data_IF_147242913618
#
_entry.id   IF_147242913618
#
_cell.length_a   1.000
_cell.length_b   1.000
_cell.length_c   1.000
_cell.angle_alpha   90.00
_cell.angle_beta   90.00
_cell.angle_gamma   90.00
#
_symmetry.space_group_name_H-M   'P 1'
#
loop_
_entity.id
_entity.type
_entity.pdbx_description
1 polymer ?
#
# COMPACT_ATOMS: atom_id res chain seq x y z
N UNK A 1 -23.11 3.17 8.83
CA UNK A 1 -23.10 3.18 7.33
C UNK A 1 -21.54 2.69 6.25
N UNK A 2 -21.12 2.22 5.65
CA UNK A 2 -19.83 2.14 5.09
C UNK A 2 -19.59 2.68 3.61
N UNK A 3 -18.69 3.04 3.04
CA UNK A 3 -18.80 2.99 1.28
C UNK A 3 -17.75 1.54 0.98
N UNK A 4 -18.68 0.81 0.19
CA UNK A 4 -18.00 -0.13 -0.70
C UNK A 4 -17.89 -0.02 -1.82
N UNK A 5 -16.50 -0.73 -2.27
CA UNK A 5 -16.13 -0.23 -4.05
C UNK A 5 -15.59 -1.52 -3.99
N UNK A 6 -15.77 -2.64 -5.32
CA UNK A 6 -15.23 -3.94 -5.79
C UNK A 6 -14.05 -3.48 -6.51
N UNK A 7 -12.74 -3.92 -6.09
CA UNK A 7 -11.69 -3.66 -7.35
C UNK A 7 -11.74 -4.74 -8.11
N UNK A 8 -11.47 -4.43 -9.24
CA UNK A 8 -11.67 -5.07 -10.66
C UNK A 8 -10.41 -5.58 -11.69
N UNK A 9 -9.61 -4.31 -11.16
CA UNK A 9 -8.17 -4.26 -12.10
C UNK A 9 -7.39 -4.64 -11.08
N UNK A 10 -5.84 -4.87 -12.05
CA UNK A 10 -4.17 -4.62 -11.08
C UNK A 10 -4.16 -3.16 -10.51
N UNK A 11 -4.92 -2.24 -11.65
CA UNK A 11 -4.51 -0.69 -11.29
C UNK A 11 -5.61 -0.02 -10.18
N UNK A 12 -6.81 -0.41 -9.60
CA UNK A 12 -8.00 -0.15 -8.67
C UNK A 12 -6.87 -1.07 -7.10
N UNK A 13 -6.51 -2.23 -7.69
CA UNK A 13 -5.46 -3.07 -6.49
C UNK A 13 -4.58 -2.08 -5.72
N UNK A 14 -3.12 -2.06 -6.67
CA UNK A 14 -2.32 -1.05 -6.75
C UNK A 14 -2.82 -0.33 -6.19
N UNK A 15 -3.81 0.63 -6.61
CA UNK A 15 -3.99 2.54 -5.89
C UNK A 15 -4.47 1.83 -4.53
N UNK A 16 -5.63 0.94 -3.74
CA UNK A 16 -5.93 0.78 -2.33
C UNK A 16 -4.91 0.23 -2.08
N UNK A 17 -4.07 -0.78 -2.25
CA UNK A 17 -3.04 -1.08 -1.11
C UNK A 17 -1.70 -0.19 -0.90
N UNK A 18 -1.89 1.44 -2.13
CA UNK A 18 -0.85 2.28 -1.67
C UNK A 18 -1.48 3.13 -1.21
N UNK A 19 -3.10 3.67 -1.31
CA UNK A 19 -3.62 4.09 -0.44
C UNK A 19 -3.98 4.00 0.98
N UNK A 20 -4.15 2.53 1.37
CA UNK A 20 -4.30 2.49 2.38
C UNK A 20 -2.96 2.05 3.15
N UNK A 21 -1.84 1.62 3.00
CA UNK A 21 -0.85 1.47 3.38
C UNK A 21 -0.27 2.87 3.67
N UNK A 22 -0.40 3.81 2.94
CA UNK A 22 0.25 5.27 3.30
C UNK A 22 -1.05 6.34 3.73
N UNK A 23 -1.77 5.82 4.00
CA UNK A 23 -3.01 6.64 4.22
C UNK A 23 -2.84 7.36 5.28
N UNK A 24 -1.73 7.44 6.21
CA UNK A 24 -1.44 8.32 7.22
C UNK A 24 -0.79 9.39 6.66
N UNK A 25 -0.26 9.43 5.64
CA UNK A 25 0.77 10.11 5.11
C UNK A 25 0.02 11.29 4.54
N UNK A 26 -1.29 10.37 3.90
CA UNK A 26 -2.41 11.66 3.37
C UNK A 26 -2.98 12.92 4.08
N UNK A 27 -3.22 12.30 5.09
CA UNK A 27 -3.89 13.00 6.13
C UNK A 27 -3.20 13.66 7.34
N UNK A 28 -1.63 13.65 6.93
CA UNK A 28 -0.90 13.91 8.25
C UNK A 28 0.39 14.69 7.96
N UNK A 29 1.00 13.70 6.80
CA UNK A 29 1.92 14.57 5.85
C UNK A 29 3.06 14.04 6.93
N UNK A 30 4.16 15.21 6.43
CA UNK A 30 5.81 15.30 7.38
C UNK A 30 5.15 14.71 8.94
N UNK A 31 4.42 15.18 9.48
CA UNK A 31 4.36 15.78 10.77
C UNK A 31 4.41 14.60 11.96
N UNK A 32 3.90 13.27 10.67
CA UNK A 32 3.87 12.45 11.98
C UNK A 32 4.55 10.70 10.74
N UNK A 33 4.96 11.19 9.46
CA UNK A 33 5.07 10.00 8.92
C UNK A 33 6.82 10.85 7.69
N UNK A 34 7.78 10.58 8.57
CA UNK A 34 9.14 10.81 8.55
C UNK A 34 9.72 10.02 6.96
N UNK A 35 10.73 10.14 6.47
CA UNK A 35 11.65 9.48 5.47
C UNK A 35 11.13 8.04 6.21
N UNK A 36 10.98 7.09 5.19
CA UNK A 36 11.19 5.46 5.43
C UNK A 36 10.04 5.36 6.72
N UNK A 37 9.24 5.94 6.92
CA UNK A 37 8.11 5.91 8.21
C UNK A 37 7.31 4.66 7.73
N UNK A 38 6.45 3.30 8.64
CA UNK A 38 5.48 2.97 8.03
C UNK A 38 4.38 2.98 9.63
N UNK A 39 3.53 3.18 8.70
CA UNK A 39 2.29 2.51 10.06
C UNK A 39 2.12 1.87 10.86
N UNK A 40 2.49 2.03 12.38
CA UNK A 40 2.20 0.12 12.89
C UNK A 40 1.14 -0.22 13.51
N UNK A 41 0.24 0.80 12.95
CA UNK A 41 -1.12 0.39 13.19
C UNK A 41 -1.58 -0.47 11.94
N UNK A 42 -0.95 -0.93 11.04
CA UNK A 42 -1.10 -1.19 9.69
C UNK A 42 -0.25 -2.58 9.35
N UNK A 43 -0.76 -3.13 8.22
CA UNK A 43 0.56 -4.31 7.96
C UNK A 43 1.79 -3.53 7.16
N UNK A 44 1.99 -2.49 6.89
CA UNK A 44 2.88 -1.62 5.77
C UNK A 44 4.32 -2.48 6.07
N UNK A 45 4.60 -2.65 7.17
CA UNK A 45 6.06 -3.07 7.71
C UNK A 45 6.36 -4.45 6.96
N UNK A 46 5.25 -5.65 6.61
CA UNK A 46 5.54 -6.59 5.88
C UNK A 46 5.06 -6.79 4.35
N UNK A 47 5.09 -5.64 3.86
CA UNK A 47 4.52 -5.25 2.69
C UNK A 47 5.42 -5.37 1.83
N UNK A 48 5.90 -6.32 1.03
CA UNK A 48 7.05 -6.56 -0.38
C UNK A 48 6.83 -5.74 -1.07
N UNK A 49 5.86 -5.12 -1.62
CA UNK A 49 5.65 -4.26 -2.69
C UNK A 49 6.34 -3.09 -2.95
N UNK A 50 6.48 -2.47 -1.94
CA UNK A 50 7.82 -1.15 -1.73
C UNK A 50 8.80 -1.24 -2.74
N UNK A 51 9.00 -0.28 -3.51
CA UNK A 51 10.30 -0.10 -4.54
C UNK A 51 11.78 0.10 -3.86
N UNK A 52 11.50 0.86 -2.50
CA UNK A 52 12.35 1.31 -1.94
C UNK A 52 12.87 0.95 -0.03
N UNK A 53 12.15 -0.21 -0.23
CA UNK A 53 12.08 -0.84 1.64
C UNK A 53 11.70 -2.25 1.26
N UNK A 54 12.63 -3.04 2.01
CA UNK A 54 12.02 -4.46 2.20
C UNK A 54 11.40 -4.35 3.31
N UNK A 55 10.80 -5.81 3.24
CA UNK A 55 9.43 -6.36 4.15
C UNK A 55 10.07 -7.13 5.23
N UNK A 56 9.18 -7.10 6.65
CA UNK A 56 9.98 -7.35 7.90
C UNK A 56 9.69 -9.00 7.68
N UNK A 57 10.86 -9.88 7.95
CA UNK A 57 10.81 -11.49 7.89
C UNK A 57 9.39 -11.98 8.47
N UNK A 58 9.20 -11.76 9.17
CA UNK A 58 8.30 -12.71 10.07
C UNK A 58 6.42 -11.85 9.83
N UNK A 59 6.15 -12.67 8.63
CA UNK A 59 4.60 -11.42 8.84
C UNK A 59 3.53 -12.72 9.35
N UNK A 60 2.69 -12.33 10.15
CA UNK A 60 2.05 -13.47 10.87
C UNK A 60 0.36 -12.95 10.19
N UNK A 61 0.61 -12.52 9.41
CA UNK A 61 -0.95 -12.49 8.99
C UNK A 61 -1.55 -12.90 7.31
N UNK A 62 -2.09 -14.02 7.09
CA UNK A 62 -2.06 -15.00 6.36
C UNK A 62 -2.10 -14.45 4.69
N UNK A 63 -1.73 -15.33 4.21
CA UNK A 63 -0.98 -14.74 2.45
C UNK A 63 -2.26 -14.40 1.79
N UNK A 64 -2.52 -13.64 0.59
CA UNK A 64 -3.24 -13.07 0.38
C UNK A 64 -3.68 -14.15 -0.95
N UNK A 65 -5.00 -14.51 -1.46
CA UNK A 65 -5.56 -15.75 -2.04
C UNK A 65 -6.08 -15.60 -3.39
N UNK A 66 -6.12 -14.18 -4.32
CA UNK A 66 -6.54 -14.05 -5.17
C UNK A 66 -5.37 -13.76 -6.08
N UNK A 67 -5.84 -13.44 -7.39
CA UNK A 67 -4.45 -13.13 -8.38
C UNK A 67 -4.23 -11.50 -8.17
N UNK A 68 -5.04 -11.19 -8.04
CA UNK A 68 -5.20 -9.73 -7.63
C UNK A 68 -4.19 -8.69 -6.43
N UNK A 69 -4.68 -9.56 -5.54
CA UNK A 69 -3.76 -9.04 -4.21
C UNK A 69 -2.50 -9.72 -3.89
N UNK A 70 -1.90 -11.17 -4.78
CA UNK A 70 -0.86 -11.74 -4.45
C UNK A 70 -0.14 -11.37 -5.74
N UNK A 71 -0.04 -10.84 -6.47
CA UNK A 71 0.92 -10.50 -7.65
C UNK A 71 0.36 -9.25 -9.01
N UNK A 72 -1.16 -9.89 -8.90
CA UNK A 72 -1.70 -9.05 -9.87
C UNK A 72 -1.58 -7.36 -10.23
N UNK A 73 -1.41 -6.63 -8.60
CA UNK A 73 -1.68 -5.74 -8.77
C UNK A 73 -0.18 -4.90 -8.69
N UNK A 74 0.96 -5.90 -8.75
CA UNK A 74 2.25 -5.33 -9.59
C UNK A 74 2.20 -4.76 -11.32
N UNK A 75 1.09 -5.32 -11.66
CA UNK A 75 1.05 -5.02 -13.37
C UNK A 75 0.35 -3.96 -13.48
N UNK A 76 -0.49 -3.15 -12.30
CA UNK A 76 -0.97 -1.88 -12.37
C UNK A 76 -0.25 -1.02 -12.84
N UNK A 77 -0.78 0.29 -13.49
CA UNK A 77 -0.07 1.30 -14.22
C UNK A 77 0.84 1.53 -13.02
N UNK A 78 2.38 1.78 -13.19
CA UNK A 78 3.19 2.57 -12.06
C UNK A 78 3.78 1.44 -11.22
N UNK A 79 3.34 0.16 -11.31
CA UNK A 79 4.36 -1.04 -10.75
C UNK A 79 4.23 -0.97 -8.96
N UNK A 80 5.43 -0.92 -8.88
CA UNK A 80 5.78 -0.99 -7.21
C UNK A 80 5.70 0.73 -6.74
N UNK A 81 5.27 1.13 -5.73
CA UNK A 81 5.35 2.07 -5.24
C UNK A 81 6.06 2.41 -4.29
N UNK A 82 6.07 3.96 -3.60
CA UNK A 82 7.45 4.23 -2.64
C UNK A 82 6.75 4.24 -1.01
N UNK A 83 7.59 3.89 -0.61
CA UNK A 83 7.20 3.78 1.30
C UNK A 83 6.57 5.41 1.55
N UNK A 84 6.89 6.46 0.71
CA UNK A 84 7.02 7.72 0.97
C UNK A 84 5.64 8.49 -0.12
N UNK A 85 5.52 7.43 -0.56
CA UNK A 85 4.22 8.12 -1.65
C UNK A 85 2.97 8.70 -1.13
N UNK A 86 2.71 9.71 -1.61
CA UNK A 86 1.30 10.13 -1.35
C UNK A 86 0.03 10.15 -1.57
N UNK A 87 -0.60 9.45 -1.20
CA UNK A 87 -2.21 8.78 -2.44
C UNK A 87 -2.64 10.05 -2.38
N UNK A 88 -2.99 9.90 -3.75
CA UNK A 88 -4.03 11.38 -4.07
C UNK A 88 -3.54 12.72 -4.72
N UNK A 89 -2.19 12.80 -4.24
CA UNK A 89 -1.69 14.11 -4.91
C UNK A 89 -1.90 13.46 -6.41
N UNK A 90 -2.60 14.58 -7.50
CA UNK A 90 -2.15 14.36 -8.84
C UNK A 90 -0.89 14.92 -8.89
N UNK A 91 -0.17 13.97 -9.69
CA UNK A 91 1.47 14.11 -10.36
C UNK A 91 1.02 15.51 -10.81
#
# INVERSE_FOLDING_TARGET
RYHAHILRTPTQVRNALRYVLNNRRRHQGQRQAHPGWVDPLSTACWFDGYRDREPNESNPWPAARTFLLTTGWRRGRGGRFGVNDIPGKRR
#
